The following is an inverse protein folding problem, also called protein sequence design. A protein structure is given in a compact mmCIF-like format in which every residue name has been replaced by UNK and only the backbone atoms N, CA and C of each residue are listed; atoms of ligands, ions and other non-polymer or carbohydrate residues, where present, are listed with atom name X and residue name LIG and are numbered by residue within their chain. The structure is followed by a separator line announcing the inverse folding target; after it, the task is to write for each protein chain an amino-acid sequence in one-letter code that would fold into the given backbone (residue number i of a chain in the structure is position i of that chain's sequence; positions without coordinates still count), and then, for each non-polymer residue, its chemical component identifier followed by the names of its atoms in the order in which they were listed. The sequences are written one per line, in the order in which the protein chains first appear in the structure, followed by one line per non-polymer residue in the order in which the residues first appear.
data_IF_311029005137
#
_entry.id   IF_311029005137
#
_cell.length_a   1.000
_cell.length_b   1.000
_cell.length_c   1.000
_cell.angle_alpha   90.00
_cell.angle_beta   90.00
_cell.angle_gamma   90.00
#
_symmetry.space_group_name_H-M   'P 1'
#
loop_
_entity.id
_entity.type
_entity.pdbx_description
1 polymer ?
#
# COMPACT_ATOMS: atom_id res chain seq x y z
N UNK A 1 -41.61 15.83 21.32
CA UNK A 1 -40.01 15.40 21.26
C UNK A 1 -39.88 14.37 21.98
N UNK A 2 -39.96 14.10 23.18
CA UNK A 2 -40.13 13.69 24.49
C UNK A 2 -40.74 12.05 23.84
N UNK A 3 -41.81 12.05 23.92
CA UNK A 3 -42.49 10.66 23.39
C UNK A 3 -42.29 10.48 22.14
N UNK A 4 -41.40 10.92 21.20
CA UNK A 4 -40.86 9.92 20.17
C UNK A 4 -39.66 9.72 20.46
N UNK A 5 -38.92 10.32 20.93
CA UNK A 5 -37.90 9.76 21.61
C UNK A 5 -37.77 8.87 22.76
N UNK A 6 -38.86 8.51 23.57
CA UNK A 6 -39.33 7.24 24.53
C UNK A 6 -39.84 6.20 23.70
N UNK A 7 -40.83 6.15 22.15
CA UNK A 7 -40.83 5.68 21.52
C UNK A 7 -39.64 4.69 20.53
N UNK A 8 -38.58 5.68 20.15
CA UNK A 8 -37.41 5.17 19.47
C UNK A 8 -36.71 4.34 20.40
N UNK A 9 -36.57 4.04 21.40
CA UNK A 9 -35.81 3.41 22.83
C UNK A 9 -36.30 2.31 22.96
N UNK A 10 -37.65 2.31 22.80
CA UNK A 10 -38.61 1.04 23.23
C UNK A 10 -38.44 -0.24 21.61
N UNK A 11 -38.38 0.67 20.79
CA UNK A 11 -38.12 -0.04 19.75
C UNK A 11 -36.43 -1.29 19.49
N UNK A 12 -35.75 -0.08 20.26
CA UNK A 12 -34.07 -0.82 20.09
C UNK A 12 -33.96 -1.50 21.00
N UNK A 13 -34.40 -1.83 22.31
CA UNK A 13 -34.61 -2.84 23.27
C UNK A 13 -35.36 -3.90 22.86
N UNK A 14 -36.86 -3.66 22.29
CA UNK A 14 -37.16 -5.06 21.43
C UNK A 14 -36.59 -5.46 20.55
N UNK A 15 -35.89 -5.15 19.44
CA UNK A 15 -34.48 -5.60 18.82
C UNK A 15 -33.09 -6.92 19.39
N UNK A 16 -32.68 -5.99 20.02
CA UNK A 16 -32.28 -6.85 20.99
C UNK A 16 -32.19 -7.73 21.53
N UNK A 17 -33.57 -7.71 22.49
CA UNK A 17 -33.95 -9.44 22.80
C UNK A 17 -34.40 -10.29 21.97
N UNK A 18 -34.96 -9.96 20.37
CA UNK A 18 -35.19 -10.81 19.70
C UNK A 18 -33.78 -12.12 19.17
N UNK A 19 -33.04 -11.20 18.77
CA UNK A 19 -31.64 -11.31 18.75
C UNK A 19 -31.06 -12.29 19.41
N UNK A 20 -30.73 -11.79 21.14
CA UNK A 20 -30.16 -12.77 21.98
C UNK A 20 -31.06 -13.96 22.18
N UNK A 21 -32.55 -14.14 22.37
CA UNK A 21 -33.08 -15.43 22.24
C UNK A 21 -32.94 -16.07 20.83
N UNK A 22 -33.19 -15.53 19.73
CA UNK A 22 -32.46 -16.08 18.67
C UNK A 22 -30.86 -16.94 18.93
N UNK A 23 -30.03 -16.31 19.02
CA UNK A 23 -28.45 -16.58 19.62
C UNK A 23 -28.54 -18.13 20.67
N UNK A 24 -29.64 -17.92 21.81
CA UNK A 24 -29.17 -18.89 22.96
C UNK A 24 -30.07 -20.09 22.24
N UNK A 25 -31.54 -20.14 22.39
CA UNK A 25 -32.64 -21.04 21.94
C UNK A 25 -32.96 -21.47 20.18
N UNK A 26 -32.44 -20.66 19.41
CA UNK A 26 -32.52 -21.03 18.09
C UNK A 26 -31.81 -22.05 17.74
N UNK A 27 -32.61 -22.83 16.39
CA UNK A 27 -32.45 -23.87 15.74
C UNK A 27 -30.54 -23.68 14.89
N UNK A 28 -30.07 -24.22 14.17
CA UNK A 28 -29.08 -24.53 12.93
C UNK A 28 -29.85 -23.61 12.02
N UNK A 29 -30.61 -24.28 11.72
CA UNK A 29 -31.40 -23.53 10.55
C UNK A 29 -31.95 -21.98 10.56
N UNK A 30 -32.73 -21.87 12.04
CA UNK A 30 -33.13 -20.68 12.30
C UNK A 30 -31.59 -19.43 12.24
N UNK A 31 -31.18 -19.77 12.96
CA UNK A 31 -29.75 -19.22 12.92
C UNK A 31 -29.16 -19.36 11.41
N UNK A 32 -29.07 -20.12 10.48
CA UNK A 32 -28.67 -19.75 9.26
C UNK A 32 -29.71 -18.96 8.31
N UNK A 33 -30.78 -18.71 8.33
CA UNK A 33 -31.77 -18.22 7.84
C UNK A 33 -31.53 -16.98 8.35
N UNK A 34 -31.21 -16.43 9.56
CA UNK A 34 -30.82 -15.09 10.17
C UNK A 34 -29.91 -14.77 9.70
N UNK A 35 -28.84 -15.12 9.70
CA UNK A 35 -27.33 -14.86 9.66
C UNK A 35 -27.31 -14.36 7.98
N UNK A 36 -28.07 -15.47 6.98
CA UNK A 36 -28.28 -14.70 5.82
C UNK A 36 -28.36 -13.29 5.13
N UNK A 37 -30.02 -13.27 6.03
CA UNK A 37 -30.72 -11.93 6.36
C UNK A 37 -29.85 -10.72 6.44
N UNK A 38 -28.96 -11.35 8.08
CA UNK A 38 -28.35 -10.01 8.46
C UNK A 38 -27.35 -9.67 7.68
N UNK A 39 -26.71 -10.49 6.83
CA UNK A 39 -25.64 -10.51 5.88
C UNK A 39 -26.38 -9.60 4.76
N UNK A 40 -27.16 -9.90 4.06
CA UNK A 40 -28.24 -8.90 3.18
C UNK A 40 -28.04 -7.74 3.40
N UNK A 41 -28.95 -7.67 4.83
CA UNK A 41 -29.13 -6.12 5.72
C UNK A 41 -27.48 -5.54 5.64
N UNK A 42 -26.37 -5.65 5.17
CA UNK A 42 -25.35 -5.63 5.82
C UNK A 42 -25.02 -5.51 7.31
N UNK A 43 -25.30 -6.01 8.20
CA UNK A 43 -25.61 -5.59 9.52
C UNK A 43 -24.63 -6.92 10.16
N UNK A 44 -23.28 -6.97 9.65
CA UNK A 44 -22.45 -7.53 9.53
C UNK A 44 -22.01 -7.91 11.56
N UNK A 45 -21.75 -7.07 12.11
CA UNK A 45 -22.32 -7.14 13.20
C UNK A 45 -23.36 -8.31 14.06
N UNK A 46 -24.17 -8.56 13.50
CA UNK A 46 -25.12 -9.32 14.05
C UNK A 46 -24.99 -10.55 13.35
N UNK A 47 -24.73 -10.68 12.12
CA UNK A 47 -23.96 -11.76 11.16
C UNK A 47 -23.03 -12.81 11.82
N UNK A 48 -22.13 -12.21 12.13
CA UNK A 48 -20.81 -12.80 12.29
C UNK A 48 -20.67 -13.64 13.59
N UNK A 49 -21.47 -13.34 14.78
CA UNK A 49 -21.56 -14.34 15.54
C UNK A 49 -22.70 -15.51 15.42
N UNK A 50 -23.29 -15.30 14.66
CA UNK A 50 -24.49 -16.57 14.44
C UNK A 50 -23.46 -17.41 13.21
N UNK A 51 -23.06 -17.06 12.45
CA UNK A 51 -22.07 -17.90 11.26
C UNK A 51 -20.71 -18.06 12.06
N UNK A 52 -20.01 -17.83 13.15
CA UNK A 52 -18.86 -18.44 13.34
C UNK A 52 -19.41 -19.54 14.20
N UNK A 53 -21.03 -19.35 14.68
CA UNK A 53 -21.53 -20.83 15.74
C UNK A 53 -21.71 -21.83 14.87
N UNK A 54 -22.17 -21.21 13.44
CA UNK A 54 -22.13 -22.28 13.08
C UNK A 54 -21.69 -23.18 11.92
N UNK A 55 -20.18 -22.66 11.60
CA UNK A 55 -18.81 -23.12 11.44
C UNK A 55 -18.72 -24.37 11.85
N UNK A 56 -19.04 -24.16 13.55
CA UNK A 56 -18.62 -25.14 14.33
C UNK A 56 -19.89 -26.37 13.89
N UNK A 57 -21.19 -25.98 13.69
CA UNK A 57 -22.63 -26.77 14.13
C UNK A 57 -22.61 -27.45 12.32
N UNK A 58 -22.19 -27.09 11.58
CA UNK A 58 -22.06 -27.64 10.13
C UNK A 58 -20.81 -28.23 9.62
N UNK A 59 -20.20 -28.42 10.78
CA UNK A 59 -18.45 -29.32 10.41
C UNK A 59 -19.00 -31.08 10.01
N UNK A 60 -18.25 -30.74 8.57
CA UNK A 60 -18.59 -31.83 7.78
C UNK A 60 -19.75 -31.62 7.02
N UNK A 61 -20.27 -30.50 6.37
CA UNK A 61 -21.56 -30.59 6.06
C UNK A 61 -21.54 -29.42 4.71
N UNK A 62 -21.83 -29.90 3.69
CA UNK A 62 -21.69 -28.94 2.77
C UNK A 62 -21.80 -28.08 2.39
N UNK A 63 -23.00 -27.13 3.41
CA UNK A 63 -22.97 -25.87 3.38
C UNK A 63 -22.17 -25.00 4.45
N UNK A 64 -21.15 -25.82 5.21
CA UNK A 64 -20.19 -24.68 6.15
C UNK A 64 -19.91 -23.94 4.85
N UNK A 65 -19.04 -24.47 3.87
CA UNK A 65 -18.52 -23.87 2.65
C UNK A 65 -19.05 -22.48 2.54
N UNK A 66 -20.50 -22.42 2.31
CA UNK A 66 -21.61 -21.30 1.74
C UNK A 66 -21.08 -20.27 3.36
N UNK A 67 -21.44 -21.00 4.46
CA UNK A 67 -21.45 -19.95 5.56
C UNK A 67 -19.66 -20.22 5.97
N UNK A 68 -19.03 -20.11 5.69
CA UNK A 68 -17.64 -19.83 5.74
C UNK A 68 -16.82 -18.70 5.18
N UNK A 69 -17.52 -18.40 3.78
CA UNK A 69 -17.55 -17.53 2.64
C UNK A 69 -18.32 -16.16 3.44
N UNK A 70 -19.64 -16.51 3.87
CA UNK A 70 -20.19 -15.70 4.17
C UNK A 70 -19.72 -14.72 5.35
N UNK A 71 -18.96 -15.61 6.31
CA UNK A 71 -18.04 -15.10 7.42
C UNK A 71 -16.77 -14.48 7.13
N UNK A 72 -16.26 -14.79 6.06
CA UNK A 72 -15.15 -14.16 5.80
C UNK A 72 -15.57 -12.45 4.93
N UNK A 73 -16.45 -12.49 4.19
CA UNK A 73 -17.00 -11.20 3.97
C UNK A 73 -17.63 -10.50 4.84
N UNK A 74 -17.94 -11.27 6.14
CA UNK A 74 -18.81 -10.65 7.25
C UNK A 74 -17.66 -8.97 8.26
N UNK A 75 -16.56 -10.23 8.05
CA UNK A 75 -15.23 -9.24 8.43
C UNK A 75 -14.77 -7.99 7.86
N UNK A 76 -15.00 -8.51 6.36
CA UNK A 76 -14.19 -7.32 5.27
C UNK A 76 -15.54 -6.25 5.36
N UNK A 77 -16.88 -6.50 5.71
CA UNK A 77 -17.94 -5.38 5.54
C UNK A 77 -18.21 -4.64 6.99
N UNK A 78 -17.07 -5.11 8.23
CA UNK A 78 -16.89 -4.69 9.25
C UNK A 78 -15.53 -3.85 9.22
N UNK A 79 -14.76 -3.79 7.79
CA UNK A 79 -13.55 -3.43 7.51
C UNK A 79 -12.43 -4.08 8.73
N UNK A 80 -12.55 -5.32 9.59
CA UNK A 80 -11.44 -6.08 9.64
C UNK A 80 -10.84 -6.64 8.35
N UNK A 81 -10.04 -5.74 8.11
CA UNK A 81 -9.20 -6.80 6.79
C UNK A 81 -8.16 -7.22 7.48
N UNK A 82 -7.79 -7.48 8.34
CA UNK A 82 -6.80 -8.51 8.64
C UNK A 82 -7.11 -9.80 9.05
N UNK A 83 -8.39 -10.06 9.98
CA UNK A 83 -9.20 -11.24 9.83
C UNK A 83 -10.04 -11.41 8.58
N UNK A 84 -10.59 -10.66 7.75
CA UNK A 84 -10.90 -10.56 6.60
C UNK A 84 -9.45 -11.39 5.80
N UNK A 85 -9.08 -11.07 5.94
CA UNK A 85 -7.85 -11.43 4.68
C UNK A 85 -7.40 -12.88 4.74
N UNK A 86 -7.09 -13.33 6.01
CA UNK A 86 -7.02 -14.34 7.20
C UNK A 86 -7.93 -15.09 6.64
N UNK A 87 -9.22 -14.93 7.27
CA UNK A 87 -10.15 -16.07 6.38
C UNK A 87 -11.09 -15.92 4.70
N UNK A 88 -10.26 -15.54 4.00
CA UNK A 88 -10.61 -15.94 2.69
C UNK A 88 -9.43 -16.57 2.11
N UNK A 89 -8.43 -16.22 2.79
CA UNK A 89 -6.86 -17.35 2.43
C UNK A 89 -7.49 -18.99 3.46
N UNK A 90 -7.52 -19.01 4.11
CA UNK A 90 -8.13 -20.24 4.60
C UNK A 90 -9.34 -20.99 4.18
N UNK A 91 -10.37 -19.92 3.72
CA UNK A 91 -10.79 -20.58 2.85
C UNK A 91 -10.86 -20.91 1.51
N UNK A 92 -9.71 -20.79 0.94
CA UNK A 92 -9.01 -20.92 -0.48
C UNK A 92 -8.06 -22.41 -0.56
N UNK A 93 -7.51 -22.35 0.71
CA UNK A 93 -6.57 -23.52 1.48
C UNK A 93 -7.55 -25.05 1.95
N UNK A 94 -8.90 -24.32 2.44
CA UNK A 94 -9.85 -25.48 3.10
C UNK A 94 -10.65 -25.91 1.78
N UNK A 95 -11.28 -25.38 0.94
CA UNK A 95 -12.36 -25.42 -0.09
C UNK A 95 -11.59 -25.43 -1.51
N UNK A 96 -10.05 -26.43 -1.97
CA UNK A 96 -9.15 -25.97 -2.82
C UNK A 96 -9.91 -26.19 -4.43
N UNK A 97 -11.21 -26.99 -4.07
CA UNK A 97 -11.98 -27.14 -5.19
C UNK A 97 -13.39 -26.24 -5.21
N UNK A 98 -13.35 -25.48 -4.43
CA UNK A 98 -14.56 -24.59 -4.45
C UNK A 98 -14.76 -23.62 -5.75
N UNK A 99 -15.54 -23.38 -6.74
CA UNK A 99 -15.79 -22.11 -7.54
C UNK A 99 -15.95 -20.68 -7.20
N UNK A 100 -15.28 -20.76 -5.79
CA UNK A 100 -15.38 -19.57 -5.47
C UNK A 100 -13.92 -18.84 -4.81
N UNK A 101 -12.63 -20.04 -4.73
CA UNK A 101 -11.57 -20.04 -4.29
C UNK A 101 -10.76 -19.25 -4.99
N UNK A 102 -11.14 -18.54 -6.13
CA UNK A 102 -9.68 -17.66 -7.22
C UNK A 102 -10.60 -16.32 -6.33
N UNK A 103 -12.03 -16.02 -6.25
CA UNK A 103 -12.48 -14.50 -5.58
C UNK A 103 -11.73 -14.57 -4.21
N UNK A 104 -11.91 -15.49 -3.52
CA UNK A 104 -11.42 -15.70 -2.36
C UNK A 104 -9.82 -15.36 -2.13
N UNK A 105 -8.97 -15.69 -2.92
CA UNK A 105 -7.85 -15.61 -3.19
C UNK A 105 -7.20 -13.97 -3.28
N UNK A 106 -8.57 -13.84 -4.49
CA UNK A 106 -8.23 -12.39 -5.01
C UNK A 106 -8.77 -11.06 -3.43
N UNK A 107 -9.88 -11.55 -2.79
CA UNK A 107 -10.70 -11.17 -1.82
C UNK A 107 -9.02 -10.94 -0.43
N UNK A 108 -8.14 -11.85 0.05
CA UNK A 108 -7.07 -12.10 0.55
C UNK A 108 -6.41 -11.02 0.34
N UNK A 109 -5.88 -10.44 -0.63
CA UNK A 109 -5.12 -9.36 -2.15
C UNK A 109 -5.29 -8.41 -1.32
N UNK A 110 -7.02 -8.22 -1.59
CA UNK A 110 -7.70 -6.74 -1.53
C UNK A 110 -7.73 -6.75 -0.05
N UNK A 111 -7.66 -7.19 0.93
CA UNK A 111 -7.73 -7.06 2.51
C UNK A 111 -6.38 -6.53 2.72
N UNK A 112 -5.18 -7.12 2.31
CA UNK A 112 -3.67 -6.80 2.36
C UNK A 112 -3.54 -5.24 1.57
N UNK A 113 -3.58 -4.74 0.62
CA UNK A 113 -4.14 -3.28 -0.12
C UNK A 113 -4.80 -2.35 0.79
N UNK A 114 -5.93 -2.56 1.32
CA UNK A 114 -6.94 -2.02 2.17
C UNK A 114 -5.61 -1.76 3.58
N UNK A 115 -4.81 -2.49 3.96
CA UNK A 115 -3.76 -2.34 5.25
C UNK A 115 -2.81 -1.56 4.66
N UNK A 116 -2.94 -1.30 3.18
CA UNK A 116 -1.40 -0.69 2.80
C UNK A 116 -1.24 0.99 3.64
N UNK A 117 -0.48 1.65 4.18
CA UNK A 117 0.06 2.69 4.96
C UNK A 117 -0.05 3.74 3.86
N UNK A 118 -0.62 5.09 4.56
CA UNK A 118 -0.19 6.18 3.85
C UNK A 118 1.65 6.50 3.78
N UNK A 119 1.85 7.03 2.81
CA UNK A 119 2.82 7.57 2.34
C UNK A 119 3.94 7.80 3.54
N UNK A 120 3.77 8.13 4.67
CA UNK A 120 4.02 8.83 6.06
C UNK A 120 4.79 7.77 6.47
N UNK A 121 3.70 6.55 6.96
CA UNK A 121 4.01 5.42 7.77
C UNK A 121 5.44 4.72 7.26
N UNK A 122 5.73 3.26 8.01
CA UNK A 122 5.72 2.28 7.27
C UNK A 122 5.59 1.45 6.26
N UNK A 123 6.71 1.28 5.54
CA UNK A 123 5.71 0.70 3.80
C UNK A 123 5.70 -0.41 3.44
N UNK A 124 6.47 -1.48 4.82
CA UNK A 124 6.27 -2.84 4.86
C UNK A 124 5.08 -3.63 4.25
N UNK A 125 3.59 -3.07 4.67
CA UNK A 125 2.25 -3.40 4.28
C UNK A 125 2.12 -3.29 3.15
N UNK A 126 2.75 -2.26 2.66
CA UNK A 126 2.28 -2.15 0.87
C UNK A 126 2.91 -2.49 0.19
N UNK A 127 4.31 -2.83 0.65
CA UNK A 127 5.20 -3.58 -0.12
C UNK A 127 4.26 -5.29 -0.28
N UNK A 128 4.05 -5.68 1.07
CA UNK A 128 3.33 -7.12 1.30
C UNK A 128 2.20 -6.65 0.43
N UNK A 129 1.40 -5.82 0.19
CA UNK A 129 -0.10 -6.18 -1.10
C UNK A 129 0.43 -5.81 -2.17
N UNK A 130 1.74 -5.56 -2.56
CA UNK A 130 2.04 -5.70 -3.78
C UNK A 130 2.30 -6.99 -4.36
N UNK A 131 2.99 -7.44 -3.40
CA UNK A 131 3.44 -8.91 -3.32
C UNK A 131 2.03 -10.11 -3.97
N UNK A 132 1.22 -9.97 -2.92
CA UNK A 132 0.25 -10.48 -2.91
C UNK A 132 -0.78 -10.44 -3.60
N UNK A 133 -1.33 -9.37 -4.15
CA UNK A 133 -1.56 -8.88 -6.00
C UNK A 133 -0.82 -9.84 -6.46
N UNK A 134 0.50 -9.64 -7.09
CA UNK A 134 1.04 -10.46 -7.90
C UNK A 134 0.98 -11.50 -7.84
N UNK A 135 0.80 -12.43 -6.75
CA UNK A 135 0.55 -14.04 -6.45
C UNK A 135 -0.22 -14.41 -7.02
N UNK A 136 -1.37 -13.31 -6.96
CA UNK A 136 -2.80 -13.55 -7.78
C UNK A 136 -2.62 -13.59 -8.60
N UNK A 137 -2.09 -12.73 -9.41
CA UNK A 137 -2.26 -12.78 -10.81
C UNK A 137 -1.31 -13.65 -11.53
N UNK A 138 0.10 -14.03 -11.12
CA UNK A 138 0.60 -14.71 -11.35
C UNK A 138 0.32 -16.60 -11.42
N UNK A 139 -0.84 -16.87 -10.25
CA UNK A 139 -1.90 -18.14 -10.10
C UNK A 139 -2.96 -17.82 -10.58
N UNK A 140 -3.37 -16.69 -11.58
CA UNK A 140 -4.87 -16.34 -12.38
C UNK A 140 -4.79 -16.00 -13.11
N UNK A 141 -3.69 -15.72 -14.41
CA UNK A 141 -3.27 -14.90 -15.12
C UNK A 141 -4.58 -14.69 -16.25
N UNK A 142 -5.94 -15.53 -16.43
CA UNK A 142 -6.65 -15.02 -16.87
C UNK A 142 -8.07 -14.83 -16.30
N UNK A 143 -7.66 -14.21 -15.44
CA UNK A 143 -8.72 -14.15 -14.08
C UNK A 143 -9.12 -12.68 -14.60
N UNK A 144 -11.27 -12.61 -14.59
CA UNK A 144 -11.87 -11.07 -14.52
C UNK A 144 -11.20 -10.27 -13.51
N UNK A 145 -10.34 -10.64 -12.64
CA UNK A 145 -9.73 -9.36 -11.50
C UNK A 145 -8.23 -9.02 -11.88
N UNK A 146 -7.68 -9.55 -12.97
CA UNK A 146 -5.84 -9.10 -13.29
C UNK A 146 -6.25 -7.62 -13.40
N UNK A 147 -7.10 -7.52 -14.16
CA UNK A 147 -7.12 -5.73 -14.32
C UNK A 147 -7.30 -4.77 -13.23
N UNK A 148 -7.97 -4.97 -12.11
CA UNK A 148 -8.01 -4.25 -11.19
C UNK A 148 -7.04 -4.52 -10.02
N UNK A 149 -6.41 -5.98 -9.67
CA UNK A 149 -5.06 -6.33 -8.87
C UNK A 149 -3.88 -5.20 -9.84
N UNK A 150 -3.96 -4.93 -11.26
CA UNK A 150 -3.25 -4.27 -12.00
C UNK A 150 -3.04 -2.89 -11.23
N UNK A 151 -4.67 -2.08 -11.93
CA UNK A 151 -4.83 -0.99 -11.23
C UNK A 151 -4.43 -0.76 -9.53
N UNK A 152 -4.50 -1.41 -8.77
CA UNK A 152 -4.13 -1.55 -7.14
C UNK A 152 -2.52 -1.79 -7.00
N UNK A 153 -2.10 -2.32 -7.90
CA UNK A 153 -0.50 -1.99 -8.41
C UNK A 153 0.34 -1.17 -7.97
N UNK A 154 -0.31 -0.43 -8.87
CA UNK A 154 0.40 0.76 -9.84
C UNK A 154 -0.06 2.45 -8.44
N UNK A 155 -1.06 2.09 -7.87
CA UNK A 155 -1.70 2.82 -7.03
C UNK A 155 -0.54 2.63 -5.56
N UNK A 156 -0.43 1.81 -5.55
CA UNK A 156 1.03 1.06 -4.32
C UNK A 156 2.10 1.93 -4.74
N UNK A 157 2.41 1.44 -6.00
CA UNK A 157 4.03 1.96 -6.08
C UNK A 157 4.07 3.34 -6.78
N UNK A 158 2.63 4.07 -7.05
CA UNK A 158 3.16 5.36 -6.64
C UNK A 158 3.05 5.89 -4.93
N UNK A 159 2.63 5.35 -4.15
CA UNK A 159 2.67 5.69 -2.73
C UNK A 159 4.03 5.34 -2.42
N UNK A 160 4.90 4.11 -2.94
CA UNK A 160 6.24 3.99 -2.54
C UNK A 160 6.82 5.08 -3.13
N UNK A 161 7.15 5.33 -4.61
CA UNK A 161 7.18 6.49 -5.27
C UNK A 161 7.48 7.67 -4.56
N UNK A 162 6.27 7.95 -4.30
CA UNK A 162 6.02 9.42 -3.52
C UNK A 162 6.41 9.22 -2.36
N UNK A 163 6.91 8.23 -1.24
CA UNK A 163 8.15 8.33 -0.07
C UNK A 163 9.48 8.44 -0.34
N UNK A 164 9.80 7.46 -1.22
CA UNK A 164 11.39 7.90 -1.26
C UNK A 164 11.65 9.36 -2.07
N UNK A 165 10.34 9.70 -3.04
CA UNK A 165 10.99 11.39 -3.50
C UNK A 165 11.05 12.36 -2.41
N UNK A 166 9.90 12.31 -1.95
CA UNK A 166 9.85 12.91 -0.52
C UNK A 166 11.09 12.94 0.54
N UNK A 167 11.56 11.93 0.95
CA UNK A 167 12.97 11.34 1.95
C UNK A 167 14.08 11.92 1.26
N UNK A 168 14.06 11.41 -0.25
CA UNK A 168 14.99 12.45 -0.83
C UNK A 168 15.12 14.17 -0.37
N UNK A 169 13.87 14.29 -0.89
CA UNK A 169 13.94 15.81 -1.07
C UNK A 169 14.80 16.36 0.43
N UNK A 170 13.85 16.13 1.62
CA UNK A 170 14.05 15.71 3.28
C UNK A 170 15.46 15.56 3.34
N UNK A 171 16.16 15.17 2.87
CA UNK A 171 17.87 14.83 3.31
C UNK A 171 18.43 16.01 2.41
N UNK A 172 18.46 16.01 1.46
CA UNK A 172 18.57 17.70 1.20
C UNK A 172 17.86 18.68 1.60
N UNK A 173 17.23 18.74 2.40
CA UNK A 173 16.74 20.00 2.86
C UNK A 173 17.25 20.19 4.11
N UNK A 174 17.84 19.48 4.96
CA UNK A 174 18.45 19.03 5.85
C UNK A 174 19.74 19.53 5.80
N UNK A 175 20.44 19.05 4.44
CA UNK A 175 21.75 18.81 4.54
C UNK A 175 22.78 17.91 4.81
N UNK A 176 21.94 16.71 4.63
CA UNK A 176 22.14 15.78 4.75
C UNK A 176 22.34 15.28 2.87
N UNK A 177 22.72 15.78 2.71
CA UNK A 177 23.74 15.53 0.42
C UNK A 177 24.28 14.16 0.08
N UNK A 178 25.11 13.66 1.11
CA UNK A 178 25.30 12.28 0.65
C UNK A 178 24.27 11.55 0.86
N UNK A 179 23.30 11.63 1.61
CA UNK A 179 22.50 10.52 1.75
C UNK A 179 21.08 10.88 1.03
N UNK A 180 21.22 12.39 0.85
CA UNK A 180 20.23 12.83 -0.77
C UNK A 180 20.77 12.22 -1.99
N UNK A 181 21.92 12.35 -1.95
CA UNK A 181 22.34 11.64 -3.02
C UNK A 181 22.03 9.80 -3.29
N UNK A 182 22.24 9.37 -2.32
CA UNK A 182 21.91 7.57 -2.45
C UNK A 182 20.27 8.12 -2.35
N UNK A 183 19.80 8.14 -1.46
CA UNK A 183 18.50 8.54 -1.89
C UNK A 183 17.73 8.46 -3.11
N UNK A 184 18.27 9.80 -3.77
CA UNK A 184 17.96 10.07 -5.25
C UNK A 184 18.64 8.67 -5.85
N UNK A 185 19.65 8.33 -6.12
CA UNK A 185 20.17 7.34 -6.90
C UNK A 185 19.08 5.87 -6.77
N UNK A 186 18.94 5.51 -5.70
CA UNK A 186 17.79 4.06 -5.32
C UNK A 186 16.74 4.83 -6.08
N UNK A 187 16.02 5.81 -6.17
CA UNK A 187 15.19 6.29 -6.72
C UNK A 187 14.89 6.22 -7.87
N UNK A 188 15.84 6.44 -8.21
CA UNK A 188 16.21 6.49 -10.26
C UNK A 188 16.14 5.19 -10.91
N UNK A 189 16.76 4.23 -9.69
CA UNK A 189 16.96 2.79 -10.11
C UNK A 189 15.96 2.02 -10.02
N UNK A 190 15.00 2.20 -8.41
CA UNK A 190 13.93 1.46 -8.52
C UNK A 190 12.39 1.92 -9.32
N UNK A 191 12.81 2.98 -9.67
CA UNK A 191 11.28 3.63 -10.49
C UNK A 191 11.70 4.22 -12.01
N UNK A 192 12.65 3.29 -12.34
CA UNK A 192 13.03 4.15 -14.23
C UNK A 192 11.76 4.71 -14.42
N UNK A 193 10.50 4.58 -14.58
CA UNK A 193 9.46 5.29 -15.66
C UNK A 193 8.63 6.19 -14.70
N UNK A 194 9.60 7.25 -13.45
CA UNK A 194 9.07 7.98 -12.51
C UNK A 194 8.77 9.52 -13.52
N UNK A 195 7.60 10.40 -13.22
CA UNK A 195 7.42 11.16 -13.80
C UNK A 195 8.50 12.51 -13.58
N UNK A 196 8.86 12.54 -12.29
CA UNK A 196 9.94 13.52 -11.72
C UNK A 196 11.33 13.31 -11.75
N UNK A 197 11.54 12.24 -12.87
CA UNK A 197 12.94 11.62 -12.73
C UNK A 197 13.92 12.87 -13.38
N UNK A 198 13.34 13.69 -14.10
CA UNK A 198 14.57 15.34 -14.05
C UNK A 198 14.97 15.74 -12.88
N UNK A 199 13.77 15.86 -11.70
CA UNK A 199 13.81 16.61 -10.71
C UNK A 199 14.94 16.04 -9.79
N UNK A 200 14.93 14.58 -9.21
CA UNK A 200 15.45 13.85 -8.58
C UNK A 200 16.86 13.97 -9.12
N UNK A 201 17.18 13.45 -10.34
CA UNK A 201 18.58 13.43 -10.63
C UNK A 201 19.33 14.92 -10.96
N UNK A 202 18.53 15.89 -10.94
CA UNK A 202 18.82 17.72 -10.54
C UNK A 202 18.83 17.44 -9.11
N UNK A 203 17.68 17.00 -8.26
CA UNK A 203 18.75 17.40 -6.79
C UNK A 203 20.01 16.59 -5.85
N UNK A 204 20.14 15.20 -7.10
CA UNK A 204 21.44 14.55 -6.47
C UNK A 204 22.47 15.37 -7.42
N UNK A 205 22.23 15.83 -8.40
CA UNK A 205 23.32 17.01 -9.16
C UNK A 205 23.78 17.73 -8.35
N UNK A 206 22.97 18.52 -7.94
CA UNK A 206 22.87 20.17 -6.68
C UNK A 206 23.60 19.39 -4.69
N UNK A 207 23.10 18.14 -4.82
CA UNK A 207 23.37 17.74 -3.15
C UNK A 207 24.88 17.07 -3.67
N UNK A 208 25.58 16.31 -4.80
CA UNK A 208 26.62 16.35 -4.77
C UNK A 208 27.52 17.43 -4.84
N UNK A 209 27.32 18.66 -5.61
CA UNK A 209 27.57 19.83 -5.23
C UNK A 209 27.89 20.74 -4.33
N UNK A 210 26.84 20.30 -3.05
CA UNK A 210 26.96 20.48 -2.06
C UNK A 210 27.80 20.59 -0.54
N UNK A 211 28.08 18.99 -0.98
CA UNK A 211 28.56 18.24 -0.31
C UNK A 211 29.86 18.35 -0.43
N UNK A 212 30.59 18.30 -2.11
CA UNK A 212 31.58 18.81 -2.08
C UNK A 212 32.16 20.05 -1.75
N UNK A 213 31.20 21.43 -1.54
CA UNK A 213 31.46 22.62 -1.37
C UNK A 213 31.72 22.55 0.68
N UNK A 214 30.92 21.87 0.89
CA UNK A 214 30.70 21.91 2.87
C UNK A 214 31.77 20.89 3.26
N UNK A 215 32.67 19.97 2.18
CA UNK A 215 34.17 19.41 3.01
C UNK A 215 35.34 19.88 3.26
N UNK A 216 36.03 19.15 3.77
CA UNK A 216 37.44 19.43 4.30
C UNK A 216 38.00 19.68 2.88
N UNK A 217 39.30 20.64 2.69
CA UNK A 217 39.77 20.84 1.19
C UNK A 217 40.70 19.76 1.13
N UNK A 218 41.19 18.70 1.49
CA UNK A 218 41.85 17.10 1.33
C UNK A 218 40.79 16.70 0.35
N UNK A 219 39.57 16.34 0.23
CA UNK A 219 38.41 15.80 0.15
C UNK A 219 37.86 16.48 -1.01
N UNK A 220 37.72 18.30 -1.00
CA UNK A 220 36.94 18.64 -2.41
C UNK A 220 37.08 18.61 -3.81
N UNK A 221 38.52 17.89 -4.07
CA UNK A 221 38.45 18.01 -5.54
C UNK A 221 38.01 16.24 -5.69
N UNK A 222 38.36 15.54 -5.06
CA UNK A 222 37.36 14.07 -5.02
C UNK A 222 36.19 14.30 -5.63
N UNK A 223 35.44 14.81 -4.37
CA UNK A 223 33.92 15.10 -4.47
C UNK A 223 33.32 16.65 -5.44
N UNK A 224 34.22 17.36 -5.82
CA UNK A 224 33.66 17.88 -7.15
C UNK A 224 33.12 17.10 -8.22
N UNK A 225 34.55 16.14 -8.80
CA UNK A 225 34.71 15.65 -9.84
C UNK A 225 33.84 14.61 -9.83
N UNK A 226 33.08 13.70 -8.87
CA UNK A 226 32.09 13.23 -8.59
C UNK A 226 30.78 14.32 -8.88
N UNK A 227 30.83 15.52 -8.84
CA UNK A 227 29.49 16.33 -9.22
C UNK A 227 29.46 16.39 -10.61
N UNK A 228 30.70 16.01 -11.45
CA UNK A 228 30.61 16.81 -12.70
C UNK A 228 30.56 15.19 -13.34
N UNK A 229 30.57 13.96 -12.79
CA UNK A 229 30.04 12.97 -13.27
C UNK A 229 28.84 13.13 -13.30
N UNK A 230 28.22 13.24 -11.97
CA UNK A 230 26.87 13.74 -11.97
C UNK A 230 25.97 14.32 -12.93
N UNK A 231 26.49 15.69 -13.47
CA UNK A 231 25.96 16.42 -14.27
C UNK A 231 26.17 15.94 -15.12
N UNK A 232 27.34 14.90 -16.05
CA UNK A 232 27.34 13.96 -17.11
C UNK A 232 26.21 13.15 -17.49
N UNK A 233 25.64 12.11 -16.34
CA UNK A 233 24.78 11.61 -16.00
C UNK A 233 23.48 12.36 -16.65
N UNK A 234 23.36 13.69 -16.05
CA UNK A 234 22.24 14.43 -16.36
C UNK A 234 22.29 14.81 -17.57
N UNK A 235 23.36 15.55 -18.09
CA UNK A 235 23.08 15.77 -19.59
C UNK A 235 22.72 14.53 -20.54
N UNK A 236 23.61 12.86 -20.64
CA UNK A 236 23.47 12.53 -21.21
C UNK A 236 21.31 12.25 -21.21
N UNK A 237 20.86 12.13 -20.29
CA UNK A 237 19.73 11.84 -19.67
C UNK A 237 18.44 12.03 -20.49
N UNK A 238 18.90 13.93 -20.04
CA UNK A 238 17.74 14.81 -20.41
C UNK A 238 18.50 15.97 -21.25
N UNK A 239 19.39 16.15 -21.47
CA UNK A 239 20.24 16.92 -22.57
C UNK A 239 19.35 18.48 -22.31
N UNK A 240 18.59 19.29 -23.27
CA UNK A 240 18.38 20.58 -23.37
C UNK A 240 16.92 20.58 -22.41
N UNK A 241 15.96 19.34 -22.97
CA UNK A 241 14.91 19.38 -22.43
C UNK A 241 13.88 19.45 -21.19
N UNK A 242 15.08 19.32 -20.21
CA UNK A 242 14.47 19.53 -18.90
C UNK A 242 14.43 20.94 -18.57
N UNK A 243 13.36 21.47 -17.91
CA UNK A 243 13.45 22.71 -17.20
C UNK A 243 14.72 22.85 -15.85
N UNK A 244 15.57 22.19 -15.71
CA UNK A 244 16.64 21.98 -14.83
C UNK A 244 17.91 21.84 -15.15
N UNK A 245 18.35 22.15 -17.13
CA UNK A 245 19.54 22.14 -17.78
C UNK A 245 20.28 23.30 -17.38
N UNK A 246 19.53 24.76 -16.81
CA UNK A 246 20.06 25.88 -17.13
C UNK A 246 20.64 25.61 -15.84
N UNK A 247 20.00 25.32 -14.67
CA UNK A 247 20.31 24.90 -13.11
C UNK A 247 22.27 23.94 -13.04
N UNK A 248 21.63 23.22 -13.65
CA UNK A 248 22.59 21.86 -13.46
C UNK A 248 23.99 22.91 -14.63
N UNK A 249 24.07 23.42 -15.47
CA UNK A 249 25.03 24.21 -16.24
C UNK A 249 25.50 25.02 -15.29
N UNK A 250 24.53 25.58 -14.29
CA UNK A 250 25.47 26.84 -13.40
C UNK A 250 26.16 26.23 -12.45
N UNK A 251 25.55 24.81 -12.14
CA UNK A 251 26.41 24.00 -11.23
C UNK A 251 27.75 23.39 -11.68
N UNK A 252 27.61 23.15 -12.73
CA UNK A 252 28.79 22.46 -14.10
C UNK A 252 29.81 23.74 -13.63
N UNK A 253 29.74 24.68 -14.45
CA UNK A 253 30.77 25.91 -14.38
C UNK A 253 31.18 25.78 -12.66
N UNK A 254 30.01 26.49 -11.67
CA UNK A 254 30.39 26.47 -10.52
C UNK A 254 31.64 26.25 -10.00
N UNK A 255 31.05 24.40 -10.24
CA UNK A 255 32.00 22.77 -10.32
C UNK A 255 33.39 22.90 -10.55
N UNK A 256 33.66 23.40 -11.78
CA UNK A 256 34.79 23.48 -12.75
C UNK A 256 35.65 24.34 -12.63
N UNK A 257 35.27 25.99 -12.01
CA UNK A 257 35.95 27.06 -10.94
C UNK A 257 36.34 27.01 -9.74
N UNK A 258 35.87 25.88 -9.19
CA UNK A 258 36.44 25.22 -7.81
C UNK A 258 37.38 24.28 -7.84
N UNK A 259 37.29 23.53 -9.24
CA UNK A 259 38.27 22.15 -9.29
C UNK A 259 39.39 22.91 -9.41
N UNK A 260 39.60 23.90 -10.92
CA UNK A 260 40.42 25.04 -10.69
C UNK A 260 41.25 25.91 -10.00
N UNK A 261 40.39 26.18 -8.99
CA UNK A 261 40.90 26.57 -8.38
C UNK A 261 42.08 26.23 -7.21
N UNK A 262 41.62 24.81 -6.91
CA UNK A 262 42.21 24.19 -5.63
C UNK A 262 43.51 23.51 -6.34
N UNK A 263 43.23 23.43 -7.46
CA UNK A 263 45.02 22.92 -8.52
C UNK A 263 45.80 24.04 -8.60
N UNK A 264 46.09 25.10 -8.01
CA UNK A 264 46.17 26.39 -7.62
C UNK A 264 47.09 26.28 -6.60
N UNK A 265 46.57 25.37 -5.23
CA UNK A 265 47.13 25.73 -4.38
C UNK A 265 48.10 24.41 -3.91
#
# INVERSE_FOLDING_TARGET
MRKILSILIIITLASCSKYQKLMKDGTPQEKLDAAKKYYGDKDYLRAQPLLEELLGLYNGRKEREEIYYLYSYSYFGTEDFLLAGYHFNNFATTYALSTKKEEALYMSAVCKFKKAMPTELDQTPTQNAINALQTFINQYPNSAYVSECNTKMDELRMRLLKKVYENAKLYHSLGYYNSAMVACQNAVEDYPDMVKRDELTFLMVDAAYLFAQNSITKKQLERYSETLMKVKEFNREFDTDSKYSKPVLKIKNKTEAAIAELNKE
#
